data_IF_756798828078
#
_entry.id   IF_756798828078
#
_cell.length_a   1.000
_cell.length_b   1.000
_cell.length_c   1.000
_cell.angle_alpha   90.00
_cell.angle_beta   90.00
_cell.angle_gamma   90.00
#
_symmetry.space_group_name_H-M   'P 1'
#
loop_
_entity.id
_entity.type
_entity.pdbx_description
1 polymer ?
#
# COMPACT_ATOMS: atom_id res chain seq x y z
N UNK A 1 -79.09 -10.06 -41.79
CA UNK A 1 -78.69 -10.31 -40.45
C UNK A 1 -77.27 -11.00 -40.43
N UNK A 2 -76.26 -11.08 -39.88
CA UNK A 2 -74.72 -11.46 -39.30
C UNK A 2 -74.02 -11.66 -40.58
N UNK A 3 -72.55 -11.12 -40.13
CA UNK A 3 -71.33 -10.67 -40.60
C UNK A 3 -70.92 -12.26 -40.31
N UNK A 4 -69.60 -12.32 -40.41
CA UNK A 4 -68.39 -11.92 -40.55
C UNK A 4 -67.20 -12.21 -41.57
N UNK A 5 -66.47 -11.44 -41.52
CA UNK A 5 -64.96 -11.47 -41.88
C UNK A 5 -64.15 -11.02 -43.50
N UNK A 6 -62.86 -10.41 -42.47
CA UNK A 6 -61.94 -9.56 -43.72
C UNK A 6 -60.53 -9.97 -43.70
N UNK A 7 -59.94 -10.54 -45.16
CA UNK A 7 -58.50 -11.13 -45.23
C UNK A 7 -57.53 -10.83 -44.39
N UNK A 8 -57.04 -12.00 -45.03
CA UNK A 8 -55.26 -12.23 -44.69
C UNK A 8 -54.84 -12.36 -45.70
N UNK A 9 -53.50 -12.15 -46.42
CA UNK A 9 -53.07 -12.60 -47.40
C UNK A 9 -51.28 -12.26 -47.20
N UNK A 10 -51.02 -13.40 -47.82
CA UNK A 10 -49.20 -13.85 -47.60
C UNK A 10 -48.72 -13.91 -49.57
N UNK A 11 -48.00 -13.43 -49.40
CA UNK A 11 -46.81 -13.83 -50.51
C UNK A 11 -45.69 -13.04 -50.18
N UNK A 12 -44.46 -13.84 -50.08
CA UNK A 12 -43.65 -14.63 -50.26
C UNK A 12 -42.78 -14.42 -51.41
N UNK A 13 -41.17 -13.89 -51.66
CA UNK A 13 -40.18 -14.44 -52.30
C UNK A 13 -38.90 -14.01 -51.75
N UNK A 14 -37.53 -14.99 -51.08
CA UNK A 14 -36.71 -15.69 -51.61
C UNK A 14 -35.52 -14.66 -51.89
N UNK A 15 -34.39 -15.12 -50.83
CA UNK A 15 -33.09 -16.18 -50.58
C UNK A 15 -31.52 -15.16 -51.33
N UNK A 16 -30.77 -14.67 -50.39
CA UNK A 16 -29.53 -15.51 -50.26
C UNK A 16 -28.35 -14.61 -49.47
N UNK A 17 -27.98 -15.02 -48.51
CA UNK A 17 -26.23 -14.76 -47.91
C UNK A 17 -26.19 -16.01 -47.14
N UNK A 18 -25.04 -16.47 -48.11
CA UNK A 18 -23.87 -17.36 -47.19
C UNK A 18 -23.16 -17.23 -46.13
N UNK A 19 -23.41 -18.65 -45.53
CA UNK A 19 -22.76 -18.78 -43.96
C UNK A 19 -21.12 -18.39 -44.20
N UNK A 20 -21.14 -17.49 -43.35
CA UNK A 20 -19.84 -17.42 -42.95
C UNK A 20 -19.75 -17.70 -41.41
N UNK A 21 -18.75 -18.85 -41.12
CA UNK A 21 -18.52 -19.55 -39.77
C UNK A 21 -18.38 -18.59 -38.45
N UNK A 22 -18.85 -18.72 -37.62
CA UNK A 22 -18.89 -17.72 -35.89
C UNK A 22 -17.45 -18.87 -35.38
N UNK A 23 -16.53 -18.04 -36.01
CA UNK A 23 -15.38 -17.74 -34.78
C UNK A 23 -15.93 -16.90 -33.84
N UNK A 24 -16.34 -17.78 -32.83
CA UNK A 24 -16.26 -17.28 -31.55
C UNK A 24 -14.66 -17.37 -30.70
N UNK A 25 -14.62 -16.17 -31.39
CA UNK A 25 -13.17 -15.56 -30.51
C UNK A 25 -13.85 -14.67 -29.19
N UNK A 26 -13.71 -15.84 -28.11
CA UNK A 26 -14.45 -14.97 -26.92
C UNK A 26 -12.85 -13.25 -26.91
N UNK A 27 -13.31 -12.07 -27.34
CA UNK A 27 -12.47 -11.02 -27.18
C UNK A 27 -12.78 -11.00 -25.70
N UNK A 28 -12.39 -10.83 -24.60
CA UNK A 28 -12.33 -10.46 -23.26
C UNK A 28 -12.55 -9.06 -23.74
N UNK A 29 -13.85 -8.51 -23.61
CA UNK A 29 -13.80 -6.91 -24.13
C UNK A 29 -13.51 -5.83 -23.04
N UNK A 30 -12.32 -5.86 -22.70
CA UNK A 30 -11.45 -5.03 -22.38
C UNK A 30 -12.14 -3.71 -22.12
N UNK A 31 -12.46 -3.29 -21.00
CA UNK A 31 -13.04 -1.37 -20.75
C UNK A 31 -11.92 -0.98 -21.44
N UNK A 32 -13.07 0.48 -21.57
CA UNK A 32 -12.07 1.28 -22.18
C UNK A 32 -11.40 1.95 -21.14
N UNK A 33 -10.22 2.54 -21.59
CA UNK A 33 -9.17 3.10 -20.70
C UNK A 33 -9.73 4.40 -20.09
N UNK A 34 -10.06 4.28 -18.58
CA UNK A 34 -10.77 5.08 -17.92
C UNK A 34 -9.92 6.39 -17.97
N UNK A 35 -10.97 7.78 -17.62
CA UNK A 35 -10.03 9.37 -17.65
C UNK A 35 -9.54 9.45 -16.05
N UNK A 36 -9.35 8.50 -15.37
CA UNK A 36 -9.01 8.21 -13.90
C UNK A 36 -8.15 7.47 -13.67
N UNK A 37 -7.20 7.49 -12.48
CA UNK A 37 -6.56 6.20 -12.06
C UNK A 37 -5.94 6.61 -10.46
N UNK A 38 -4.98 5.76 -10.40
CA UNK A 38 -4.12 5.94 -9.02
C UNK A 38 -2.75 5.85 -9.35
N UNK A 39 -1.94 6.31 -8.84
CA UNK A 39 -0.47 5.87 -9.11
C UNK A 39 0.01 5.24 -7.38
N UNK A 40 0.14 3.67 -8.01
CA UNK A 40 0.62 3.01 -7.02
C UNK A 40 2.30 2.76 -6.62
N UNK A 41 2.65 3.18 -5.65
CA UNK A 41 4.40 3.28 -5.71
C UNK A 41 4.65 2.05 -4.59
N UNK A 42 5.99 1.51 -5.33
CA UNK A 42 6.47 0.58 -4.67
C UNK A 42 7.21 0.91 -3.13
N UNK A 43 6.76 0.34 -2.59
CA UNK A 43 6.63 0.52 -1.16
C UNK A 43 5.63 2.00 -0.14
N UNK A 44 4.96 2.67 -1.45
CA UNK A 44 4.38 3.73 -1.01
C UNK A 44 3.22 3.51 0.08
N UNK A 45 2.97 4.05 0.27
CA UNK A 45 1.66 3.85 2.25
C UNK A 45 0.02 3.96 1.39
N UNK A 46 0.20 4.93 0.54
CA UNK A 46 -1.11 5.55 -0.28
C UNK A 46 -1.24 5.87 -2.05
N UNK A 47 -2.30 5.21 -2.60
CA UNK A 47 -2.11 6.06 -3.54
C UNK A 47 -2.37 6.63 -4.24
N UNK A 48 -1.93 7.93 -5.20
CA UNK A 48 -1.93 8.97 -5.66
C UNK A 48 -3.03 9.30 -6.61
N UNK A 49 -3.89 9.33 -6.30
CA UNK A 49 -4.95 10.57 -7.48
C UNK A 49 -4.98 10.58 -8.47
N UNK A 50 -4.66 10.64 -9.68
CA UNK A 50 -4.36 11.20 -11.08
C UNK A 50 -5.46 11.33 -12.44
N UNK A 51 -5.57 12.07 -12.80
CA UNK A 51 -6.73 12.38 -13.93
C UNK A 51 -5.76 12.12 -15.42
N UNK A 52 -6.43 11.69 -16.41
CA UNK A 52 -5.68 11.88 -17.64
C UNK A 52 -5.98 12.17 -18.60
N UNK A 53 -5.15 12.86 -19.40
CA UNK A 53 -5.65 14.14 -20.39
C UNK A 53 -6.58 12.81 -21.53
N UNK A 54 -7.64 13.59 -22.12
CA UNK A 54 -7.98 13.17 -23.37
C UNK A 54 -7.55 12.98 -24.67
N UNK A 55 -6.04 12.67 -24.69
CA UNK A 55 -5.44 12.49 -25.75
C UNK A 55 -3.94 11.47 -25.79
N UNK A 56 -3.41 11.51 -26.49
CA UNK A 56 -2.32 10.72 -26.29
C UNK A 56 -2.16 8.71 -26.13
N UNK A 57 -1.36 8.45 -26.00
CA UNK A 57 -1.69 7.01 -25.84
C UNK A 57 -1.97 6.14 -25.09
N UNK A 58 -1.82 4.91 -24.93
CA UNK A 58 -1.99 4.42 -23.44
C UNK A 58 -1.11 4.86 -22.12
N UNK A 59 -1.95 4.01 -21.15
CA UNK A 59 -1.22 3.64 -19.98
C UNK A 59 -0.06 2.91 -20.34
N UNK A 60 1.07 3.55 -19.55
CA UNK A 60 1.89 2.53 -19.70
C UNK A 60 1.62 1.12 -19.06
N UNK A 61 2.24 0.23 -19.39
CA UNK A 61 1.54 -1.35 -18.84
C UNK A 61 2.23 -2.04 -18.04
N UNK A 62 3.39 -1.78 -17.67
CA UNK A 62 4.58 -1.88 -16.86
C UNK A 62 4.67 -1.24 -15.63
N UNK A 63 5.64 -1.34 -14.59
CA UNK A 63 5.58 -0.43 -13.03
C UNK A 63 7.28 0.54 -13.86
N UNK A 64 7.16 1.48 -13.68
CA UNK A 64 8.04 2.89 -14.31
C UNK A 64 8.82 3.54 -13.19
N UNK A 65 9.87 4.29 -13.52
CA UNK A 65 10.44 5.14 -12.65
C UNK A 65 9.71 6.55 -12.76
N UNK A 66 10.07 7.43 -11.58
CA UNK A 66 9.59 8.86 -11.92
C UNK A 66 10.54 9.53 -12.28
N UNK A 67 10.93 10.43 -12.86
CA UNK A 67 11.80 11.05 -12.97
C UNK A 67 12.14 12.35 -13.31
N UNK A 68 12.47 13.42 -11.95
CA UNK A 68 12.43 14.75 -12.08
C UNK A 68 13.63 15.29 -12.75
N UNK A 69 13.03 16.50 -13.13
CA UNK A 69 14.30 17.21 -13.72
C UNK A 69 14.97 17.99 -12.86
N UNK A 70 16.53 17.94 -12.74
CA UNK A 70 17.77 18.39 -11.97
C UNK A 70 17.41 19.64 -11.34
N UNK A 71 17.68 20.34 -12.70
CA UNK A 71 17.77 22.00 -12.78
C UNK A 71 15.77 22.43 -12.22
N UNK A 72 16.37 23.43 -11.44
CA UNK A 72 14.78 24.39 -11.16
C UNK A 72 14.06 24.87 -12.31
N UNK A 73 14.87 25.28 -13.67
CA UNK A 73 14.49 26.00 -14.47
C UNK A 73 13.55 24.59 -15.30
N UNK A 74 14.29 23.49 -15.75
CA UNK A 74 13.53 22.41 -16.64
C UNK A 74 12.27 21.80 -15.80
N UNK A 75 11.82 22.39 -14.55
CA UNK A 75 10.55 21.53 -14.16
C UNK A 75 9.73 21.62 -14.44
N UNK A 76 9.54 22.63 -15.60
CA UNK A 76 8.32 22.92 -16.33
C UNK A 76 8.05 21.90 -17.44
N UNK A 77 9.56 21.98 -17.99
CA UNK A 77 9.23 20.58 -19.18
C UNK A 77 8.98 21.46 -20.64
N UNK A 78 8.99 22.64 -21.02
CA UNK A 78 8.75 23.63 -21.59
C UNK A 78 9.90 23.50 -22.86
N UNK A 79 10.98 22.56 -22.57
CA UNK A 79 12.43 22.76 -23.55
C UNK A 79 12.52 20.81 -23.65
N UNK A 80 13.59 20.46 -24.22
CA UNK A 80 14.24 19.56 -23.76
C UNK A 80 15.20 19.13 -22.61
N UNK A 81 15.57 18.06 -21.94
CA UNK A 81 15.93 17.94 -20.70
C UNK A 81 17.70 18.46 -21.24
N UNK A 82 18.57 19.05 -20.52
CA UNK A 82 20.18 18.86 -20.74
C UNK A 82 20.21 17.33 -21.70
N UNK A 83 21.66 17.61 -22.15
CA UNK A 83 22.31 16.31 -22.77
C UNK A 83 22.50 15.02 -21.52
N UNK A 84 22.99 15.25 -20.29
CA UNK A 84 23.03 14.49 -19.04
C UNK A 84 21.82 13.77 -19.00
N UNK A 85 21.14 14.66 -18.48
CA UNK A 85 19.56 14.13 -17.86
C UNK A 85 18.50 13.39 -19.36
N UNK A 86 18.81 14.04 -20.08
CA UNK A 86 18.11 13.36 -21.62
C UNK A 86 18.64 11.91 -21.80
N UNK A 87 20.06 11.65 -21.50
CA UNK A 87 20.49 10.38 -22.19
C UNK A 87 19.86 9.77 -20.51
N UNK A 88 19.57 9.73 -19.74
CA UNK A 88 19.40 8.94 -18.17
C UNK A 88 17.64 8.46 -19.03
N UNK A 89 17.21 10.04 -19.75
CA UNK A 89 15.77 9.37 -19.94
C UNK A 89 15.71 8.41 -20.82
N UNK A 90 16.35 8.29 -21.85
CA UNK A 90 16.54 7.56 -23.81
C UNK A 90 17.04 6.33 -23.13
N UNK A 91 17.86 6.33 -22.03
CA UNK A 91 18.35 4.96 -21.65
C UNK A 91 17.23 4.24 -20.94
N UNK A 92 16.77 4.95 -19.98
CA UNK A 92 15.34 4.53 -20.18
C UNK A 92 14.25 3.17 -20.44
N UNK A 93 14.64 3.88 -21.78
CA UNK A 93 13.59 2.95 -23.06
C UNK A 93 12.21 2.86 -22.72
N UNK A 94 11.43 3.81 -22.38
CA UNK A 94 9.69 4.13 -22.37
C UNK A 94 9.83 3.26 -21.14
N UNK A 95 10.73 3.53 -19.69
CA UNK A 95 10.07 2.93 -18.28
C UNK A 95 10.45 4.31 -17.65
N UNK A 96 10.71 5.30 -18.22
CA UNK A 96 10.41 6.68 -16.94
C UNK A 96 9.75 7.40 -17.27
N UNK A 97 8.92 8.04 -16.66
CA UNK A 97 7.81 8.51 -16.70
C UNK A 97 8.53 10.29 -16.23
N UNK A 98 8.07 11.22 -16.94
CA UNK A 98 8.94 12.35 -16.81
C UNK A 98 7.88 13.40 -16.09
N UNK A 99 8.63 13.75 -14.45
CA UNK A 99 7.31 14.36 -13.97
C UNK A 99 7.79 15.91 -13.92
N UNK A 100 6.83 16.78 -14.31
CA UNK A 100 6.83 18.18 -14.21
C UNK A 100 5.87 19.20 -13.85
N UNK A 101 6.18 20.32 -13.65
CA UNK A 101 4.78 21.25 -13.24
C UNK A 101 4.28 22.07 -14.24
N UNK A 102 3.08 21.99 -13.90
CA UNK A 102 1.90 22.67 -14.55
C UNK A 102 2.74 24.18 -14.86
N UNK A 103 2.37 24.93 -16.03
CA UNK A 103 3.11 26.14 -16.13
C UNK A 103 4.02 26.62 -17.22
N UNK A 104 3.86 27.75 -17.41
CA UNK A 104 4.97 28.29 -18.50
C UNK A 104 4.61 28.40 -19.91
N UNK A 105 4.02 26.56 -20.36
CA UNK A 105 3.38 26.12 -21.65
C UNK A 105 2.34 25.20 -21.78
N UNK A 106 1.83 24.74 -23.17
CA UNK A 106 0.89 24.06 -23.10
C UNK A 106 0.94 22.69 -22.81
N UNK A 107 0.12 21.82 -22.14
CA UNK A 107 -0.09 19.85 -22.10
C UNK A 107 0.29 19.55 -23.42
N UNK A 108 0.32 19.67 -24.13
CA UNK A 108 0.77 19.20 -25.82
C UNK A 108 1.57 19.37 -25.64
N UNK A 109 2.14 20.57 -25.36
CA UNK A 109 3.96 21.20 -25.90
C UNK A 109 4.96 19.73 -24.47
N UNK A 110 4.45 19.97 -23.04
CA UNK A 110 5.28 18.71 -22.52
C UNK A 110 4.89 18.11 -23.04
N UNK A 111 4.10 17.18 -22.89
CA UNK A 111 3.46 15.47 -23.54
C UNK A 111 4.31 15.64 -24.91
N UNK A 112 4.89 16.22 -25.92
CA UNK A 112 5.62 16.26 -26.93
C UNK A 112 7.09 16.06 -26.52
N UNK A 113 7.45 16.96 -25.87
CA UNK A 113 8.82 16.95 -25.20
C UNK A 113 9.11 15.57 -24.58
N UNK A 114 8.05 15.17 -23.72
CA UNK A 114 8.51 13.97 -22.64
C UNK A 114 8.55 12.68 -23.99
N UNK A 115 7.50 12.90 -24.74
CA UNK A 115 7.81 11.81 -25.67
C UNK A 115 8.78 11.95 -26.34
N UNK A 116 9.17 12.87 -27.25
CA UNK A 116 10.61 12.80 -28.38
C UNK A 116 11.59 12.06 -27.29
N UNK A 117 11.59 12.71 -26.04
CA UNK A 117 12.77 12.36 -24.54
C UNK A 117 12.80 10.81 -24.52
N UNK A 118 11.69 10.04 -24.98
CA UNK A 118 11.70 8.31 -25.08
C UNK A 118 10.70 7.91 -23.32
N UNK A 119 10.34 9.41 -22.82
CA UNK A 119 9.37 8.76 -21.81
C UNK A 119 8.59 7.71 -21.69
N UNK A 120 8.05 7.23 -20.68
CA UNK A 120 7.08 6.24 -20.91
C UNK A 120 5.69 7.03 -20.93
N UNK A 121 5.39 7.73 -19.97
CA UNK A 121 4.46 9.00 -19.75
C UNK A 121 4.59 9.88 -19.48
N UNK A 122 3.89 11.49 -19.21
CA UNK A 122 4.13 12.57 -18.88
C UNK A 122 3.53 12.68 -17.16
N UNK A 123 3.66 12.69 -16.33
CA UNK A 123 2.75 13.47 -15.07
C UNK A 123 2.99 14.82 -15.21
N UNK A 124 2.15 15.32 -14.79
CA UNK A 124 2.15 17.10 -14.74
C UNK A 124 1.51 17.38 -12.82
N UNK A 125 2.69 18.41 -12.44
CA UNK A 125 1.96 18.52 -11.31
C UNK A 125 1.74 19.51 -11.38
N UNK A 126 0.12 19.53 -10.77
CA UNK A 126 -0.63 21.27 -10.87
C UNK A 126 0.04 22.33 -9.35
N UNK A 127 -0.07 23.36 -9.78
CA UNK A 127 0.10 24.19 -8.44
C UNK A 127 -0.72 24.33 -7.64
N UNK A 128 -2.06 24.11 -7.46
CA UNK A 128 -3.12 23.41 -6.91
C UNK A 128 -3.36 22.39 -6.31
N UNK A 129 -4.46 21.77 -4.95
CA UNK A 129 -4.77 20.89 -4.67
C UNK A 129 -5.71 20.49 -5.71
N UNK A 130 -6.80 21.65 -6.27
CA UNK A 130 -8.05 20.94 -7.45
C UNK A 130 -7.45 20.80 -8.62
N UNK A 131 -7.99 19.81 -8.74
CA UNK A 131 -7.19 19.36 -10.40
C UNK A 131 -8.32 18.48 -11.18
N UNK A 132 -8.13 18.89 -12.38
CA UNK A 132 -9.06 18.03 -13.32
C UNK A 132 -8.53 17.55 -14.35
N UNK A 133 -8.78 16.55 -15.13
CA UNK A 133 -8.09 16.37 -16.32
C UNK A 133 -7.74 17.61 -17.47
N UNK A 134 -6.49 17.16 -17.57
CA UNK A 134 -5.86 18.80 -18.84
C UNK A 134 -6.54 19.05 -20.05
N UNK A 135 -6.90 19.96 -20.32
CA UNK A 135 -7.49 19.78 -21.73
C UNK A 135 -6.41 20.20 -22.92
N UNK A 136 -6.56 19.69 -23.95
CA UNK A 136 -5.75 19.84 -24.81
C UNK A 136 -6.41 20.56 -26.59
N UNK A 137 -5.93 21.57 -27.15
CA UNK A 137 -6.59 21.68 -28.50
C UNK A 137 -5.33 21.18 -29.27
N UNK A 138 -5.33 19.98 -29.36
CA UNK A 138 -4.44 19.17 -30.75
C UNK A 138 -4.87 19.34 -31.81
N UNK A 139 -4.44 19.46 -32.99
CA UNK A 139 -4.89 19.63 -34.32
C UNK A 139 -4.85 18.12 -34.70
N UNK A 140 -4.23 17.05 -34.43
CA UNK A 140 -4.00 15.28 -34.56
C UNK A 140 -3.77 14.76 -33.54
N UNK A 141 -4.77 13.97 -33.26
CA UNK A 141 -4.70 13.06 -31.75
C UNK A 141 -3.12 12.12 -31.90
N UNK A 142 -2.37 11.63 -33.05
CA UNK A 142 -1.81 10.82 -33.68
C UNK A 142 -0.04 11.49 -33.44
N UNK A 143 0.13 12.71 -32.73
CA UNK A 143 1.05 13.35 -32.50
C UNK A 143 1.73 12.87 -31.65
N UNK A 144 1.28 12.22 -30.57
CA UNK A 144 1.45 12.43 -29.19
C UNK A 144 1.07 10.50 -28.67
N UNK A 145 2.41 10.05 -28.34
CA UNK A 145 2.36 8.34 -28.67
C UNK A 145 2.16 7.65 -26.94
N UNK A 146 3.00 8.73 -25.99
CA UNK A 146 2.46 7.90 -24.85
C UNK A 146 1.30 9.29 -23.98
N UNK A 147 1.03 8.45 -22.71
CA UNK A 147 0.16 9.14 -22.04
C UNK A 147 0.74 10.02 -21.03
N UNK A 148 -0.57 11.19 -21.06
CA UNK A 148 -0.31 12.39 -20.16
C UNK A 148 -1.34 12.43 -18.90
N UNK A 149 -0.96 12.62 -17.74
CA UNK A 149 -1.63 12.68 -16.51
C UNK A 149 -1.65 13.46 -15.41
N UNK A 150 -2.48 14.07 -14.91
CA UNK A 150 -2.10 15.36 -13.54
C UNK A 150 -2.29 14.71 -12.87
N UNK A 151 -1.74 15.18 -11.34
CA UNK A 151 -1.60 14.87 -10.01
C UNK A 151 -2.02 16.78 -9.29
N UNK A 152 -2.36 16.32 -7.81
CA UNK A 152 -2.66 17.54 -6.93
C UNK A 152 -1.24 17.81 -6.38
N UNK A 153 -0.64 19.06 -5.86
CA UNK A 153 0.34 19.61 -5.78
C UNK A 153 0.70 18.67 -4.73
N UNK A 154 0.27 18.85 -3.53
CA UNK A 154 0.75 17.88 -2.51
C UNK A 154 1.30 16.60 -2.96
N UNK A 155 0.53 15.82 -3.54
CA UNK A 155 1.07 14.58 -3.97
C UNK A 155 2.25 14.85 -4.56
N UNK A 156 2.63 16.12 -5.57
CA UNK A 156 4.03 15.73 -6.50
C UNK A 156 4.95 16.72 -5.43
N UNK A 157 4.65 16.83 -4.03
CA UNK A 157 5.61 17.42 -3.09
C UNK A 157 5.94 16.23 -2.57
N UNK A 158 5.17 15.59 -1.87
CA UNK A 158 5.56 14.38 -1.59
C UNK A 158 6.52 13.23 -2.50
N UNK A 159 5.94 13.06 -3.51
CA UNK A 159 7.11 12.46 -4.51
C UNK A 159 8.31 13.25 -4.65
N UNK A 160 8.48 14.48 -4.95
CA UNK A 160 9.37 15.54 -4.83
C UNK A 160 10.53 15.52 -3.39
N UNK A 161 10.02 14.97 -2.79
CA UNK A 161 10.52 14.79 -1.57
C UNK A 161 11.24 13.26 -1.55
N UNK A 162 10.50 13.00 -1.63
CA UNK A 162 10.74 11.23 -1.61
C UNK A 162 11.83 10.89 -2.81
N UNK A 163 12.37 11.79 -4.37
CA UNK A 163 13.12 11.18 -5.17
C UNK A 163 14.43 12.30 -4.74
N UNK A 164 14.65 13.04 -2.93
CA UNK A 164 15.28 13.74 -3.09
C UNK A 164 16.46 12.82 -2.33
N UNK A 165 15.55 11.88 -1.68
CA UNK A 165 16.12 10.18 -0.63
C UNK A 165 15.79 8.81 -1.54
N UNK A 166 15.79 8.57 -2.76
CA UNK A 166 15.46 7.32 -3.26
C UNK A 166 15.06 7.68 -4.71
N UNK A 167 15.53 6.56 -5.38
CA UNK A 167 14.57 6.40 -6.93
C UNK A 167 13.16 6.17 -6.68
N UNK A 168 12.04 6.56 -7.49
CA UNK A 168 10.86 6.12 -7.02
C UNK A 168 10.48 5.22 -8.46
N UNK A 169 9.57 4.05 -7.66
CA UNK A 169 8.98 3.36 -8.87
C UNK A 169 7.96 3.32 -8.94
N UNK A 170 6.85 3.01 -9.34
CA UNK A 170 5.06 2.39 -9.40
C UNK A 170 4.42 1.98 -10.61
N UNK A 171 3.34 2.20 -10.45
CA UNK A 171 2.61 1.98 -11.83
C UNK A 171 1.68 2.91 -11.98
N UNK A 172 1.17 3.52 -12.57
CA UNK A 172 -0.30 4.60 -13.21
C UNK A 172 -1.10 3.27 -13.51
N UNK A 173 -2.20 3.10 -12.82
CA UNK A 173 -3.31 1.76 -13.11
C UNK A 173 -4.92 3.01 -13.17
N UNK A 174 -5.59 2.86 -14.42
CA UNK A 174 -6.65 3.30 -14.77
C UNK A 174 -7.49 2.34 -13.67
N UNK A 175 -8.65 3.21 -13.49
CA UNK A 175 -9.16 2.79 -12.53
C UNK A 175 -11.06 2.80 -12.73
N UNK A 176 -11.82 1.70 -13.07
CA UNK A 176 -13.58 1.82 -13.59
C UNK A 176 -13.96 1.30 -12.31
N UNK A 177 -15.34 2.28 -12.09
CA UNK A 177 -16.04 2.26 -11.39
C UNK A 177 -17.50 1.63 -12.11
N UNK A 178 -17.51 0.48 -11.15
CA UNK A 178 -19.21 0.01 -11.19
C UNK A 178 -20.56 0.76 -10.32
N UNK A 179 -21.47 0.90 -10.79
CA UNK A 179 -22.40 1.75 -9.62
C UNK A 179 -23.77 0.87 -8.80
N UNK A 180 -23.42 -0.50 -8.83
CA UNK A 180 -23.87 -1.47 -8.20
C UNK A 180 -23.42 -3.02 -7.94
N UNK A 181 -22.71 -3.05 -7.17
CA UNK A 181 -22.21 -1.71 -5.83
C UNK A 181 -21.06 -0.97 -6.32
N UNK A 182 -21.29 0.33 -6.03
CA UNK A 182 -20.44 1.04 -5.76
C UNK A 182 -18.85 0.90 -5.46
N UNK A 183 -18.31 -0.13 -6.82
CA UNK A 183 -16.45 -0.74 -6.64
C UNK A 183 -15.67 0.08 -7.87
N UNK A 184 -14.46 0.09 -7.56
CA UNK A 184 -13.41 0.43 -8.22
C UNK A 184 -12.38 -0.06 -8.76
N UNK A 185 -12.42 -1.18 -9.61
CA UNK A 185 -11.12 -2.07 -9.93
C UNK A 185 -10.44 -1.49 -11.27
N UNK A 186 -9.41 -2.08 -11.04
CA UNK A 186 -8.49 -1.78 -12.29
C UNK A 186 -8.97 -2.69 -13.27
N UNK A 187 -8.11 -2.45 -14.64
CA UNK A 187 -8.65 -3.17 -15.65
C UNK A 187 -8.20 -4.83 -15.80
N UNK A 188 -6.96 -4.78 -15.41
CA UNK A 188 -6.45 -6.15 -15.41
C UNK A 188 -6.17 -7.01 -14.36
N UNK A 189 -6.46 -8.07 -13.93
CA UNK A 189 -5.65 -8.98 -12.88
C UNK A 189 -4.49 -8.38 -12.29
N UNK A 190 -3.06 -8.87 -13.22
CA UNK A 190 -1.95 -8.56 -12.65
C UNK A 190 -1.73 -6.92 -12.37
N UNK A 191 -3.00 -5.70 -12.32
CA UNK A 191 -2.97 -3.97 -11.94
C UNK A 191 -3.52 -4.83 -10.53
N UNK A 192 -4.37 -5.46 -10.25
CA UNK A 192 -4.70 -6.04 -9.05
C UNK A 192 -3.76 -6.84 -7.95
N UNK A 193 -2.99 -7.55 -8.71
CA UNK A 193 -2.10 -7.95 -7.84
C UNK A 193 -0.57 -7.07 -7.71
N UNK A 194 -0.46 -5.89 -8.28
CA UNK A 194 -0.05 -5.01 -8.11
C UNK A 194 -0.30 -4.15 -7.17
N UNK A 195 -1.76 -3.65 -7.09
CA UNK A 195 -2.21 -2.54 -5.97
C UNK A 195 -1.96 -3.54 -4.36
N UNK A 196 -2.37 -4.79 -4.54
CA UNK A 196 -1.88 -5.52 -3.11
C UNK A 196 -0.92 -5.99 -2.49
N UNK A 197 0.20 -6.23 -3.62
CA UNK A 197 1.49 -6.27 -3.01
C UNK A 197 2.68 -5.02 -3.25
N UNK A 198 2.17 -4.02 -4.23
CA UNK A 198 3.34 -2.82 -3.72
C UNK A 198 2.90 -2.13 -2.70
N UNK A 199 2.26 -1.71 -2.41
CA UNK A 199 2.05 -1.03 -1.26
C UNK A 199 1.98 -1.34 -0.32
N UNK A 200 3.03 -0.54 0.68
CA UNK A 200 3.71 -1.03 2.34
C UNK A 200 2.38 -0.96 2.94
N UNK A 201 1.50 -2.30 4.21
CA UNK A 201 0.57 -2.49 4.28
C UNK A 201 1.11 -2.70 6.03
N UNK A 202 2.61 -3.70 5.80
CA UNK A 202 2.89 -3.45 7.18
C UNK A 202 4.17 -4.35 6.87
N UNK A 203 4.94 -4.75 7.84
CA UNK A 203 6.25 -5.04 7.85
C UNK A 203 7.30 -5.37 9.41
N UNK A 204 8.60 -5.94 9.09
CA UNK A 204 9.28 -5.62 10.79
C UNK A 204 10.08 -4.40 10.72
N UNK A 205 10.31 -4.13 12.06
CA UNK A 205 11.09 -2.81 12.33
C UNK A 205 12.73 -3.45 12.76
N UNK A 206 13.52 -2.71 12.66
CA UNK A 206 14.69 -3.88 12.31
C UNK A 206 16.25 -2.76 13.04
N UNK A 207 16.89 -3.06 13.92
CA UNK A 207 17.81 -2.42 14.28
C UNK A 207 18.89 -2.44 13.51
N UNK A 208 19.80 -1.63 13.12
CA UNK A 208 21.15 -1.79 12.29
C UNK A 208 21.80 -1.45 12.92
N UNK A 209 23.41 -1.93 13.47
CA UNK A 209 24.27 -1.51 13.65
C UNK A 209 25.31 -0.83 12.77
N UNK A 210 25.57 -1.33 11.49
CA UNK A 210 26.71 -0.87 10.68
C UNK A 210 25.61 -0.56 9.35
N UNK A 211 26.04 -0.14 8.32
CA UNK A 211 25.39 0.26 6.88
C UNK A 211 25.85 -1.44 6.41
N UNK A 212 24.66 -2.13 6.13
CA UNK A 212 24.78 -3.44 5.20
C UNK A 212 24.47 -4.66 6.45
N UNK A 213 24.35 -4.80 7.82
CA UNK A 213 23.46 -5.46 8.05
C UNK A 213 22.12 -5.70 8.09
N UNK A 214 21.82 -7.13 8.10
CA UNK A 214 20.62 -7.84 7.63
C UNK A 214 19.43 -7.11 9.15
N UNK A 215 20.36 -7.07 9.80
CA UNK A 215 19.47 -6.32 10.97
C UNK A 215 19.20 -7.19 12.44
N UNK A 216 18.72 -6.60 13.49
CA UNK A 216 17.91 -7.58 14.48
C UNK A 216 16.68 -7.19 14.87
N UNK A 217 15.55 -7.81 14.42
CA UNK A 217 14.05 -7.68 14.39
C UNK A 217 13.27 -6.81 15.97
N UNK A 218 12.87 -5.92 16.06
CA UNK A 218 12.92 -5.58 17.36
C UNK A 218 11.48 -6.22 17.55
N UNK A 219 10.54 -6.03 16.04
CA UNK A 219 8.97 -5.53 16.51
C UNK A 219 8.11 -5.81 14.70
N UNK A 220 7.07 -5.86 14.98
CA UNK A 220 6.22 -5.58 13.35
C UNK A 220 5.79 -4.39 13.64
N UNK A 221 5.05 -3.38 12.03
CA UNK A 221 4.59 -2.30 12.11
C UNK A 221 3.21 -2.66 10.88
N UNK A 222 2.15 -2.45 11.69
CA UNK A 222 1.39 -1.66 10.57
C UNK A 222 1.77 -0.05 9.69
N UNK A 223 1.60 -0.20 8.31
CA UNK A 223 1.51 1.18 7.65
C UNK A 223 0.40 1.95 7.68
N UNK A 224 -0.01 3.41 8.23
CA UNK A 224 -0.87 4.39 7.73
C UNK A 224 -1.29 4.02 6.29
N UNK A 225 -2.68 4.27 5.85
CA UNK A 225 -3.42 4.66 4.61
C UNK A 225 -2.97 6.17 4.04
N UNK A 226 -2.08 6.41 4.83
CA UNK A 226 -1.72 7.78 4.42
C UNK A 226 0.30 7.91 4.52
N UNK A 227 0.96 8.98 3.98
CA UNK A 227 2.35 9.41 3.74
C UNK A 227 2.52 8.84 2.81
N UNK A 228 4.12 9.12 2.46
CA UNK A 228 4.78 8.86 1.74
C UNK A 228 5.68 7.45 1.56
N UNK A 229 6.27 6.99 0.65
CA UNK A 229 6.92 6.24 0.62
C UNK A 229 7.94 5.13 1.15
N UNK A 230 7.87 4.32 2.15
CA UNK A 230 8.40 3.87 2.97
C UNK A 230 10.16 3.56 2.62
N UNK A 231 11.09 4.01 2.61
CA UNK A 231 12.95 3.74 2.52
C UNK A 231 13.17 2.16 2.80
N UNK A 232 13.32 1.35 2.53
CA UNK A 232 13.74 0.42 2.80
C UNK A 232 15.28 -0.20 3.14
N UNK A 233 16.05 0.70 2.05
CA UNK A 233 17.18 0.25 2.09
C UNK A 233 18.09 0.95 3.04
N UNK A 234 17.73 2.15 4.02
CA UNK A 234 18.13 3.39 4.40
C UNK A 234 18.13 3.22 5.82
N UNK A 235 18.99 3.60 6.48
CA UNK A 235 18.44 3.51 7.89
C UNK A 235 18.26 4.74 8.89
N UNK A 236 17.00 4.87 9.83
CA UNK A 236 17.37 6.30 10.37
C UNK A 236 17.50 6.28 11.67
N UNK A 237 18.30 7.10 12.56
CA UNK A 237 18.32 7.01 14.03
C UNK A 237 17.22 7.22 14.56
N UNK A 238 17.46 6.63 15.69
CA UNK A 238 15.65 7.10 16.57
C UNK A 238 15.91 7.99 17.61
N UNK A 239 14.96 8.70 17.23
CA UNK A 239 15.11 10.43 18.58
C UNK A 239 14.27 9.36 19.61
N UNK A 240 14.64 10.68 20.41
CA UNK A 240 13.22 10.39 21.56
C UNK A 240 12.25 10.40 21.78
N UNK A 241 11.56 9.40 22.60
CA UNK A 241 10.06 9.34 22.02
C UNK A 241 9.02 10.99 22.43
N UNK A 242 8.46 11.03 21.81
CA UNK A 242 7.72 12.25 22.69
C UNK A 242 6.74 12.09 23.11
N UNK A 243 6.55 12.55 24.10
CA UNK A 243 4.69 12.15 25.16
C UNK A 243 3.99 12.99 24.16
N UNK A 244 2.52 12.58 24.79
CA UNK A 244 1.23 13.58 24.31
C UNK A 244 0.86 14.75 23.66
N UNK A 245 1.42 15.51 25.08
CA UNK A 245 1.48 16.96 25.06
C UNK A 245 2.31 17.53 24.11
N UNK A 246 3.74 17.06 24.11
CA UNK A 246 5.03 17.35 22.93
C UNK A 246 4.59 17.15 21.50
N UNK A 247 3.53 16.05 21.43
CA UNK A 247 3.34 15.59 20.20
C UNK A 247 2.52 16.59 19.75
N UNK A 248 1.58 17.08 20.92
CA UNK A 248 0.63 18.33 20.15
C UNK A 248 0.91 19.59 20.21
N UNK A 249 2.28 20.06 20.81
CA UNK A 249 2.86 21.11 20.39
C UNK A 249 3.10 21.72 19.18
N UNK A 250 2.28 22.50 18.79
CA UNK A 250 2.69 23.49 17.69
C UNK A 250 4.51 23.68 17.33
N UNK A 251 5.05 22.88 16.31
CA UNK A 251 6.24 22.82 15.61
C UNK A 251 6.38 24.24 15.45
N UNK A 252 5.58 25.22 14.75
CA UNK A 252 6.07 26.81 14.55
C UNK A 252 6.48 27.82 15.98
N UNK A 253 5.88 26.86 17.31
CA UNK A 253 6.62 27.53 18.61
C UNK A 253 7.30 27.07 19.13
N UNK A 254 8.27 26.02 18.73
CA UNK A 254 9.64 24.96 19.30
C UNK A 254 10.20 24.65 18.07
N UNK A 255 10.82 25.69 17.97
CA UNK A 255 12.12 25.89 17.06
C UNK A 255 13.91 25.02 17.28
N UNK A 256 13.71 24.93 18.78
CA UNK A 256 14.61 24.41 19.58
C UNK A 256 14.57 23.20 19.42
N UNK A 257 13.70 22.07 19.26
CA UNK A 257 13.36 20.51 19.36
C UNK A 257 13.92 20.54 17.45
N UNK A 258 13.82 21.12 16.87
CA UNK A 258 14.00 21.37 14.99
C UNK A 258 14.85 20.07 14.87
N UNK A 259 16.31 20.78 15.46
CA UNK A 259 17.87 19.76 14.94
C UNK A 259 17.58 18.67 15.62
N UNK A 260 16.53 18.45 16.74
CA UNK A 260 16.66 17.23 17.44
C UNK A 260 15.78 15.87 16.65
N UNK A 261 15.03 16.12 16.01
CA UNK A 261 14.36 14.84 15.17
C UNK A 261 14.73 15.13 14.03
N UNK A 262 15.48 16.33 13.23
CA UNK A 262 15.85 16.41 11.71
C UNK A 262 16.22 15.16 11.40
N UNK A 263 15.78 14.25 10.05
CA UNK A 263 16.31 13.07 9.77
C UNK A 263 16.39 11.99 10.37
N UNK A 264 15.25 12.02 11.34
CA UNK A 264 15.08 10.62 12.50
C UNK A 264 13.84 10.23 12.29
N UNK A 265 13.89 8.85 12.98
CA UNK A 265 12.74 8.49 13.11
C UNK A 265 12.04 8.44 14.54
N UNK A 266 10.91 9.55 14.71
CA UNK A 266 10.16 9.86 15.99
C UNK A 266 9.24 8.73 16.48
N UNK A 267 8.95 8.76 17.55
CA UNK A 267 8.07 7.65 18.13
C UNK A 267 7.48 8.54 18.75
N UNK A 268 5.38 8.63 18.49
CA UNK A 268 4.50 9.35 19.44
C UNK A 268 3.46 8.41 19.51
N UNK A 269 2.92 9.02 20.61
CA UNK A 269 1.85 7.97 21.31
C UNK A 269 0.74 7.89 19.82
N UNK A 270 -0.17 7.14 19.66
CA UNK A 270 -0.90 6.89 18.81
C UNK A 270 -2.51 7.40 19.98
N UNK A 271 -3.80 7.56 19.34
CA UNK A 271 -4.73 8.03 19.70
C UNK A 271 -4.76 9.20 19.68
N UNK A 272 -5.56 9.71 20.58
CA UNK A 272 -6.00 11.06 21.62
C UNK A 272 -5.26 11.61 22.43
N UNK A 273 -4.40 10.83 22.96
CA UNK A 273 -2.91 11.70 23.99
C UNK A 273 -2.57 12.56 24.03
N UNK A 274 -2.68 13.62 24.61
CA UNK A 274 -2.19 15.23 24.81
C UNK A 274 -3.16 16.15 23.85
N UNK A 275 -4.09 15.79 23.42
CA UNK A 275 -6.01 16.14 23.19
C UNK A 275 -5.15 16.73 21.84
N UNK A 276 -4.73 16.37 20.73
CA UNK A 276 -4.43 16.62 19.36
C UNK A 276 -4.90 15.18 18.68
N UNK A 277 -5.31 15.51 17.93
CA UNK A 277 -5.61 14.09 16.51
C UNK A 277 -3.98 13.59 15.77
N UNK A 278 -4.22 12.42 15.88
CA UNK A 278 -2.94 11.43 14.96
C UNK A 278 -2.07 12.26 14.08
N UNK A 279 -3.43 12.47 13.22
CA UNK A 279 -2.75 13.39 11.99
C UNK A 279 -2.06 14.66 12.61
N UNK A 280 -2.53 15.50 13.86
CA UNK A 280 -1.75 17.04 14.05
C UNK A 280 -0.23 16.62 14.68
N UNK A 281 -0.24 15.26 15.27
CA UNK A 281 0.99 14.47 16.13
C UNK A 281 1.72 14.05 14.76
N UNK A 282 1.67 13.62 13.27
CA UNK A 282 2.22 13.23 12.68
C UNK A 282 2.92 14.56 11.69
N UNK A 283 2.20 15.73 11.32
CA UNK A 283 1.76 16.96 10.73
C UNK A 283 3.36 17.57 12.03
N UNK A 284 3.07 17.41 13.29
CA UNK A 284 4.02 18.50 13.72
C UNK A 284 5.29 17.82 13.95
N UNK A 285 5.49 16.49 13.72
CA UNK A 285 6.44 15.65 13.77
C UNK A 285 7.26 15.38 12.30
N UNK A 286 6.53 15.94 11.53
CA UNK A 286 7.18 16.27 10.16
C UNK A 286 7.78 17.78 10.30
N UNK A 287 6.99 18.28 10.38
CA UNK A 287 7.51 20.20 10.89
C UNK A 287 9.02 20.35 11.42
N UNK A 288 9.08 19.05 12.21
CA UNK A 288 10.59 19.49 13.15
C UNK A 288 11.43 18.65 12.54
N UNK A 289 11.07 18.16 11.34
CA UNK A 289 12.17 17.48 10.37
C UNK A 289 12.37 15.97 10.61
N UNK A 290 11.08 15.20 11.11
CA UNK A 290 11.13 13.38 11.14
C UNK A 290 11.49 13.52 9.99
N UNK A 291 12.13 12.20 9.45
CA UNK A 291 11.92 11.21 8.25
C UNK A 291 10.87 10.28 7.96
N UNK A 292 10.63 9.59 9.49
CA UNK A 292 9.66 9.07 9.69
C UNK A 292 8.97 8.95 11.27
N UNK A 293 7.29 8.67 11.07
CA UNK A 293 6.68 8.89 12.40
C UNK A 293 6.25 7.49 12.68
N UNK A 294 6.59 6.89 13.77
CA UNK A 294 5.82 5.71 14.65
C UNK A 294 4.96 6.11 16.02
N UNK A 295 3.74 5.69 15.32
CA UNK A 295 2.75 5.63 16.32
C UNK A 295 3.00 4.57 17.42
N UNK A 296 2.90 5.11 18.33
CA UNK A 296 2.94 3.29 19.68
C UNK A 296 1.59 3.69 20.09
N UNK A 297 0.85 2.31 20.08
CA UNK A 297 -0.51 2.03 20.80
C UNK A 297 0.12 1.76 22.28
N UNK A 298 -1.40 2.34 22.45
CA UNK A 298 -1.87 1.96 24.27
C UNK A 298 -1.49 0.79 24.67
N UNK A 299 -0.83 0.51 26.14
CA UNK A 299 -0.82 -0.84 26.55
C UNK A 299 -1.68 -1.62 26.48
N UNK A 300 -3.35 -1.36 27.01
CA UNK A 300 -4.24 -2.07 26.43
C UNK A 300 -4.78 -2.72 25.31
N UNK A 301 -4.17 -2.10 24.78
CA UNK A 301 -4.97 -2.33 22.79
C UNK A 301 -4.68 -4.09 22.35
N UNK A 302 -5.57 -4.73 22.78
CA UNK A 302 -5.55 -6.22 21.78
C UNK A 302 -5.17 -6.42 20.83
N UNK A 303 -5.87 -5.33 20.03
CA UNK A 303 -5.90 -4.99 18.66
C UNK A 303 -4.02 -4.02 18.10
N UNK A 304 -4.11 -4.09 16.94
CA UNK A 304 -3.45 -2.74 16.46
C UNK A 304 -4.17 -2.70 14.81
N UNK A 305 -4.78 -1.62 14.74
CA UNK A 305 -5.13 -0.89 13.21
C UNK A 305 -4.50 -0.36 12.28
N UNK A 306 -4.34 -0.31 11.04
CA UNK A 306 -3.82 0.61 10.59
C UNK A 306 -4.53 1.81 10.76
N UNK A 307 -3.22 3.19 10.92
CA UNK A 307 -3.49 4.45 11.35
C UNK A 307 -4.52 5.29 9.74
N UNK A 308 -5.40 5.84 9.67
CA UNK A 308 -6.26 6.37 9.09
C UNK A 308 -6.93 7.44 9.10
N UNK A 309 -7.18 8.45 7.94
CA UNK A 309 -7.57 9.25 7.91
C UNK A 309 -9.40 8.66 6.58
N UNK A 310 -9.79 9.64 6.98
CA UNK A 310 -11.22 9.41 6.16
C UNK A 310 -11.36 9.50 4.28
N UNK A 311 -10.64 10.39 4.17
CA UNK A 311 -10.05 10.66 2.97
C UNK A 311 -8.47 11.13 2.62
N UNK A 312 -7.81 9.80 1.85
CA UNK A 312 -6.73 9.57 2.04
C UNK A 312 -5.82 10.89 1.29
N UNK A 313 -6.49 11.71 0.14
CA UNK A 313 -6.16 12.54 -0.25
C UNK A 313 -6.04 14.18 0.52
N UNK A 314 -6.79 14.12 1.16
CA UNK A 314 -6.73 15.17 2.64
C UNK A 314 -5.41 15.17 3.47
N UNK A 315 -4.70 13.51 3.38
CA UNK A 315 -3.52 13.70 4.20
C UNK A 315 -2.01 13.58 3.16
N UNK A 316 -2.12 14.06 1.69
CA UNK A 316 -0.71 14.23 0.64
C UNK A 316 0.26 15.28 1.27
N UNK A 317 -0.25 15.98 2.07
CA UNK A 317 0.71 16.84 2.90
C UNK A 317 1.36 16.38 4.04
N UNK A 318 1.10 15.16 4.24
CA UNK A 318 2.24 14.43 4.89
C UNK A 318 3.15 13.47 4.02
N UNK A 319 4.14 14.08 3.94
CA UNK A 319 5.66 13.84 2.83
C UNK A 319 6.42 12.69 3.50
N UNK A 320 6.10 12.63 4.77
CA UNK A 320 6.96 11.29 5.60
C UNK A 320 6.22 9.84 5.53
N UNK A 321 6.79 8.58 5.79
CA UNK A 321 5.99 7.57 6.12
C UNK A 321 5.83 7.48 7.37
N UNK A 322 4.50 6.69 7.94
CA UNK A 322 3.70 6.92 8.84
C UNK A 322 3.61 5.55 9.34
N UNK A 323 4.07 4.70 10.51
CA UNK A 323 3.76 3.41 10.95
C UNK A 323 3.20 3.42 12.10
N UNK A 324 2.48 2.41 12.07
CA UNK A 324 2.17 1.88 14.25
C UNK A 324 2.47 0.66 14.28
N UNK A 325 2.79 0.99 15.74
CA UNK A 325 3.60 -0.10 16.33
C UNK A 325 2.52 -0.50 17.62
N UNK A 326 3.05 -1.75 17.92
CA UNK A 326 2.49 -2.08 19.55
C UNK A 326 3.05 -1.33 20.64
N UNK A 327 2.58 -1.19 21.79
CA UNK A 327 3.30 -0.20 22.96
C UNK A 327 4.21 -1.70 23.04
N UNK A 328 4.32 -3.29 23.26
CA UNK A 328 5.52 -3.64 23.07
C UNK A 328 6.74 -3.62 22.85
N UNK A 329 6.60 -3.50 21.41
CA UNK A 329 7.44 -3.01 20.24
C UNK A 329 8.00 -1.50 20.47
N UNK A 330 6.88 -0.73 20.62
CA UNK A 330 6.80 0.77 20.91
C UNK A 330 8.55 1.44 22.40
N UNK A 331 7.73 0.45 23.42
CA UNK A 331 8.87 0.43 24.59
C UNK A 331 10.22 -0.28 24.39
N UNK A 332 10.57 -1.44 23.78
CA UNK A 332 11.72 -2.04 22.94
C UNK A 332 12.40 0.05 22.18
N UNK A 333 11.92 0.04 21.35
CA UNK A 333 12.44 1.31 20.83
C UNK A 333 13.05 2.58 21.38
N UNK A 334 12.16 2.49 22.20
CA UNK A 334 12.06 3.83 23.49
C UNK A 334 13.25 3.51 24.28
N UNK A 335 13.62 2.48 24.40
CA UNK A 335 15.16 2.27 25.52
C UNK A 335 16.44 1.38 24.49
N UNK A 336 16.21 1.53 23.60
CA UNK A 336 17.25 0.87 22.61
C UNK A 336 18.17 1.66 22.12
N UNK A 337 19.01 1.59 22.30
CA UNK A 337 20.40 2.42 22.24
C UNK A 337 21.24 1.23 21.01
N UNK A 338 22.37 2.01 20.32
CA UNK A 338 23.47 0.89 19.71
C UNK A 338 24.11 0.81 20.81
N UNK A 339 25.12 -0.27 20.02
CA UNK A 339 26.26 -0.93 20.58
C UNK A 339 27.41 0.44 21.47
N UNK A 340 27.19 1.70 21.14
CA UNK A 340 28.21 2.74 21.79
C UNK A 340 27.34 3.38 22.52
N UNK A 341 26.03 2.61 22.72
CA UNK A 341 25.14 3.77 24.13
C UNK A 341 24.73 5.10 23.29
N UNK A 342 25.14 5.24 21.92
CA UNK A 342 24.21 6.36 20.90
C UNK A 342 22.88 5.82 20.53
N UNK A 343 22.03 6.97 19.96
CA UNK A 343 20.83 6.69 19.38
C UNK A 343 20.78 5.22 18.22
N UNK A 344 20.18 4.43 18.53
CA UNK A 344 19.64 3.67 17.50
C UNK A 344 19.24 3.92 16.30
N UNK A 345 20.06 3.09 15.21
CA UNK A 345 19.39 2.96 13.62
C UNK A 345 18.66 1.84 13.44
N UNK A 346 17.33 2.42 12.64
CA UNK A 346 16.06 1.68 12.18
C UNK A 346 16.13 1.21 10.74
N UNK A 347 16.01 -0.02 10.13
CA UNK A 347 15.74 0.03 8.79
C UNK A 347 14.32 -1.01 8.94
N UNK A 348 13.44 -0.57 7.84
CA UNK A 348 12.21 -0.93 7.76
C UNK A 348 12.04 -2.31 6.38
N UNK A 349 11.52 -3.14 6.64
CA UNK A 349 11.38 -4.53 5.94
C UNK A 349 9.88 -4.53 5.78
N UNK A 350 9.65 -4.46 4.65
CA UNK A 350 8.20 -4.87 4.12
C UNK A 350 7.74 -6.26 4.10
N UNK A 351 6.62 -6.66 4.41
CA UNK A 351 6.09 -7.84 4.48
C UNK A 351 4.48 -7.58 5.03
N UNK A 352 3.81 -7.26 3.98
CA UNK A 352 2.32 -7.40 4.05
C UNK A 352 1.25 -8.39 4.77
N UNK A 353 2.14 -9.87 4.30
CA UNK A 353 1.59 -10.48 5.39
C UNK A 353 0.88 -10.22 6.51
N UNK A 354 2.35 -9.71 7.37
CA UNK A 354 1.95 -9.08 8.71
C UNK A 354 0.49 -8.05 8.86
N UNK A 355 0.36 -7.49 7.77
CA UNK A 355 -0.91 -6.37 7.64
C UNK A 355 -2.13 -7.85 7.41
N UNK A 356 -2.27 -8.39 6.49
CA UNK A 356 -3.25 -9.79 7.06
C UNK A 356 -3.09 -10.74 8.06
N UNK A 357 -2.72 -10.86 8.45
CA UNK A 357 -2.34 -11.06 9.99
C UNK A 357 -3.54 -10.37 10.63
N UNK A 358 -3.22 -9.11 10.95
CA UNK A 358 -3.84 -8.23 11.45
C UNK A 358 -5.33 -8.14 11.67
N UNK A 359 -5.50 -8.08 9.64
CA UNK A 359 -6.98 -7.72 9.49
C UNK A 359 -7.38 -9.08 9.86
N UNK A 360 -7.09 -10.49 9.52
CA UNK A 360 -7.94 -10.95 9.88
C UNK A 360 -8.43 -11.33 11.09
N UNK A 361 -7.62 -11.06 12.24
CA UNK A 361 -7.92 -10.73 13.70
C UNK A 361 -8.82 -10.13 14.14
N UNK A 362 -8.75 -8.81 13.27
CA UNK A 362 -9.94 -7.33 13.12
C UNK A 362 -10.94 -8.09 12.97
N UNK A 363 -10.90 -9.12 11.81
CA UNK A 363 -12.43 -9.84 11.82
C UNK A 363 -12.92 -10.70 12.42
N UNK A 364 -12.03 -11.74 13.70
CA UNK A 364 -12.69 -11.91 14.75
C UNK A 364 -12.73 -11.33 16.12
N UNK A 365 -12.83 -9.81 16.18
CA UNK A 365 -12.51 -9.32 17.16
C UNK A 365 -14.00 -8.99 18.08
N UNK A 366 -15.34 -9.51 17.23
CA UNK A 366 -16.31 -9.98 17.78
C UNK A 366 -17.20 -10.97 18.23
N UNK A 367 -18.01 -11.16 19.21
CA UNK A 367 -18.22 -12.85 19.42
C UNK A 367 -18.81 -13.59 18.07
N UNK A 368 -19.79 -12.53 17.53
CA UNK A 368 -20.59 -13.04 16.50
C UNK A 368 -19.69 -13.34 15.16
N UNK A 369 -18.43 -13.32 14.76
CA UNK A 369 -17.28 -13.85 14.09
C UNK A 369 -17.35 -15.07 14.13
N UNK A 370 -17.52 -15.68 15.15
CA UNK A 370 -17.05 -16.89 16.00
C UNK A 370 -17.86 -17.67 16.28
N UNK A 371 -18.38 -19.18 15.85
CA UNK A 371 -18.93 -20.28 16.31
C UNK A 371 -19.61 -19.90 17.38
N UNK A 372 -21.20 -20.69 17.47
CA UNK A 372 -21.56 -20.11 18.93
C UNK A 372 -21.64 -21.53 19.71
N UNK A 373 -21.14 -22.77 18.99
CA UNK A 373 -20.66 -24.34 20.04
C UNK A 373 -18.65 -23.92 20.04
N UNK A 374 -19.06 -23.86 21.57
CA UNK A 374 -17.40 -23.47 21.92
C UNK A 374 -16.31 -24.42 21.38
N UNK A 375 -16.69 -26.05 21.42
CA UNK A 375 -16.27 -27.06 20.58
C UNK A 375 -15.95 -26.65 19.00
N UNK A 376 -16.29 -25.81 18.57
CA UNK A 376 -16.10 -25.64 17.16
C UNK A 376 -14.96 -24.10 16.95
N UNK A 377 -15.24 -23.86 18.06
CA UNK A 377 -14.26 -22.38 18.39
C UNK A 377 -13.12 -23.02 18.33
N UNK A 378 -12.53 -23.90 19.34
CA UNK A 378 -11.22 -24.54 18.87
C UNK A 378 -10.52 -24.71 17.69
N UNK A 379 -11.69 -25.54 17.14
CA UNK A 379 -11.23 -25.75 15.37
C UNK A 379 -11.02 -24.75 14.78
N UNK A 380 -11.72 -23.56 14.65
CA UNK A 380 -11.93 -22.44 14.48
C UNK A 380 -10.45 -21.16 14.88
N UNK A 381 -10.46 -21.37 16.31
CA UNK A 381 -8.63 -20.92 16.59
C UNK A 381 -7.61 -21.52 16.35
N UNK A 382 -7.51 -22.79 15.40
CA UNK A 382 -6.51 -23.74 15.50
C UNK A 382 -6.21 -23.42 13.53
N UNK A 383 -7.38 -22.82 12.96
CA UNK A 383 -7.21 -22.09 11.59
C UNK A 383 -6.73 -21.23 11.55
N UNK A 384 -7.25 -20.36 12.37
CA UNK A 384 -6.69 -18.99 12.67
C UNK A 384 -4.97 -18.58 12.52
N UNK A 385 -4.93 -19.59 13.90
CA UNK A 385 -3.44 -19.49 14.30
C UNK A 385 -2.51 -20.01 12.65
N UNK A 386 -2.93 -21.50 12.19
CA UNK A 386 -2.46 -21.66 11.01
C UNK A 386 -2.25 -20.18 10.06
N UNK A 387 -3.21 -19.93 9.90
CA UNK A 387 -3.17 -18.22 8.83
C UNK A 387 -2.43 -17.67 8.96
N UNK A 388 -2.26 -17.14 10.48
CA UNK A 388 -1.76 -15.97 10.75
C UNK A 388 -0.06 -16.59 10.87
N UNK A 389 0.43 -17.19 10.91
CA UNK A 389 1.65 -18.01 11.03
C UNK A 389 2.34 -18.32 9.83
N UNK A 390 1.07 -18.69 8.97
CA UNK A 390 1.54 -18.86 7.20
C UNK A 390 1.40 -17.33 6.39
N UNK A 391 1.18 -16.25 7.07
CA UNK A 391 0.82 -14.80 6.88
C UNK A 391 2.03 -13.96 7.31
N UNK A 392 3.09 -14.96 8.18
CA UNK A 392 4.56 -14.53 9.16
C UNK A 392 4.14 -13.73 10.11
N UNK A 393 2.76 -13.75 10.98
CA UNK A 393 2.21 -13.19 12.29
C UNK A 393 3.89 -13.29 13.35
N UNK A 394 3.64 -12.60 13.92
CA UNK A 394 4.93 -12.35 15.38
C UNK A 394 4.43 -13.04 16.54
N UNK A 395 4.56 -13.41 17.51
CA UNK A 395 4.29 -13.10 18.78
C UNK A 395 3.13 -12.44 19.47
N UNK A 396 3.34 -11.09 18.80
CA UNK A 396 2.48 -10.01 19.19
C UNK A 396 0.63 -10.87 18.23
N UNK A 397 0.92 -10.86 17.90
CA UNK A 397 -0.18 -11.13 16.91
C UNK A 397 -1.07 -12.42 17.32
N UNK A 398 0.07 -13.61 17.51
CA UNK A 398 -0.42 -14.63 18.26
C UNK A 398 -0.88 -14.54 19.92
N UNK A 399 -0.27 -13.68 20.88
CA UNK A 399 -0.86 -13.02 21.98
C UNK A 399 -2.32 -12.11 21.70
N UNK A 400 -2.45 -11.80 20.56
CA UNK A 400 -3.70 -11.14 20.44
C UNK A 400 -4.62 -11.88 19.95
N UNK A 401 -4.29 -12.82 19.08
CA UNK A 401 -5.41 -14.37 19.10
C UNK A 401 -5.51 -14.85 20.48
N UNK A 402 -4.95 -15.41 21.10
CA UNK A 402 -4.74 -15.34 22.31
C UNK A 402 -6.08 -15.00 23.37
N UNK A 403 -5.85 -13.67 23.36
CA UNK A 403 -6.08 -12.81 23.84
C UNK A 403 -7.62 -12.18 23.99
N UNK A 404 -8.24 -12.61 22.04
CA UNK A 404 -9.41 -12.63 21.82
C UNK A 404 -10.06 -13.81 22.08
N UNK A 405 -9.44 -15.45 22.24
CA UNK A 405 -9.78 -16.00 22.24
C UNK A 405 -10.58 -16.51 23.82
N UNK A 406 -9.79 -15.98 24.89
CA UNK A 406 -10.06 -15.48 26.22
C UNK A 406 -10.78 -14.91 26.03
N UNK A 407 -10.82 -13.96 26.34
CA UNK A 407 -11.77 -12.20 26.29
C UNK A 407 -12.96 -12.26 25.38
N UNK A 408 -13.19 -12.82 24.16
CA UNK A 408 -14.58 -12.61 23.44
C UNK A 408 -15.06 -13.65 23.42
N UNK A 409 -14.32 -14.95 23.07
CA UNK A 409 -14.50 -16.70 23.08
C UNK A 409 -15.42 -16.63 23.99
N UNK A 410 -14.54 -16.26 25.82
CA UNK A 410 -14.74 -17.34 26.69
C UNK A 410 -14.27 -18.68 26.86
N UNK A 411 -13.11 -18.94 25.97
CA UNK A 411 -12.35 -19.56 25.86
C UNK A 411 -11.44 -20.06 27.23
N UNK A 412 -10.62 -20.93 27.34
CA UNK A 412 -10.20 -21.10 28.53
C UNK A 412 -8.77 -21.47 27.78
N UNK A 413 -7.48 -20.97 28.54
CA UNK A 413 -6.14 -21.47 28.79
C UNK A 413 -5.66 -22.78 28.60
N UNK A 414 -6.27 -23.86 28.92
CA UNK A 414 -6.06 -25.04 28.50
C UNK A 414 -6.22 -25.62 27.15
N UNK A 415 -7.43 -25.07 27.04
CA UNK A 415 -8.00 -24.75 25.43
C UNK A 415 -7.21 -24.37 24.50
N UNK A 416 -6.15 -23.14 24.80
CA UNK A 416 -5.63 -22.12 23.85
C UNK A 416 -4.32 -23.61 23.88
N UNK A 417 -3.51 -23.58 24.93
CA UNK A 417 -2.42 -24.41 25.09
C UNK A 417 -2.36 -25.84 24.38
N UNK A 418 -3.65 -26.51 24.22
CA UNK A 418 -4.26 -27.74 23.47
C UNK A 418 -3.64 -27.43 21.99
N UNK A 419 -4.17 -26.24 21.70
CA UNK A 419 -4.56 -25.76 20.33
C UNK A 419 -2.93 -24.94 19.74
N UNK A 420 -2.41 -24.23 20.37
CA UNK A 420 -1.24 -23.76 20.37
C UNK A 420 0.41 -24.59 20.35
N UNK A 421 0.26 -25.55 21.40
CA UNK A 421 1.07 -26.36 21.43
C UNK A 421 0.35 -27.79 21.84
N UNK A 422 0.20 -28.56 20.27
CA UNK A 422 -0.22 -29.82 20.53
C UNK A 422 0.58 -30.78 20.72
N UNK A 423 1.76 -30.86 20.87
CA UNK A 423 3.12 -31.48 21.01
C UNK A 423 3.65 -31.64 22.39
N UNK A 424 3.89 -30.67 22.92
CA UNK A 424 3.80 -30.71 24.95
C UNK A 424 2.80 -30.94 25.61
N UNK A 425 1.16 -30.91 24.93
CA UNK A 425 0.48 -31.52 25.19
C UNK A 425 0.54 -33.10 25.55
N UNK A 426 0.76 -34.16 24.53
CA UNK A 426 0.89 -35.41 24.63
C UNK A 426 1.47 -36.31 25.82
N UNK A 427 2.71 -35.03 26.13
CA UNK A 427 3.02 -36.18 27.63
C UNK A 427 2.28 -35.71 29.12
N UNK A 428 1.23 -35.56 28.92
CA UNK A 428 0.55 -35.68 30.11
C UNK A 428 -0.85 -36.51 30.23
N UNK A 429 -0.84 -36.96 28.71
CA UNK A 429 -2.25 -38.16 28.44
C UNK A 429 -1.51 -39.42 28.81
N UNK A 430 -0.35 -40.03 28.61
CA UNK A 430 0.39 -41.05 28.89
C UNK A 430 0.39 -42.43 30.03
N UNK A 431 -0.36 -42.18 30.74
CA UNK A 431 -0.07 -41.87 32.12
C UNK A 431 -1.69 -42.65 32.99
N UNK A 432 -2.54 -43.31 31.50
CA UNK A 432 -3.76 -44.54 31.47
C UNK A 432 -4.22 -45.11 30.62
N UNK A 433 -4.01 -46.75 30.54
CA UNK A 433 -4.65 -47.34 29.99
C UNK A 433 -3.91 -47.97 28.83
N UNK A 434 -3.75 -49.00 29.17
CA UNK A 434 -3.05 -50.00 27.79
C UNK A 434 -4.25 -50.33 26.73
N UNK A 435 -3.97 -50.12 25.24
CA UNK A 435 -4.06 -51.59 24.82
C UNK A 435 -4.11 -51.50 23.02
N UNK A 436 -2.74 -52.22 22.43
CA UNK A 436 -2.91 -52.68 21.06
C UNK A 436 -2.69 -51.79 20.11
N UNK A 437 -1.57 -51.54 19.08
CA UNK A 437 -1.56 -51.95 17.78
C UNK A 437 -2.94 -51.50 16.79
N UNK A 438 -2.28 -50.65 15.66
CA UNK A 438 -1.29 -51.27 14.31
C UNK A 438 -0.77 -49.85 13.65
N UNK A 439 0.05 -50.31 13.44
CA UNK A 439 0.96 -49.37 12.59
C UNK A 439 1.02 -49.03 11.17
N UNK A 440 0.62 -48.34 10.04
CA UNK A 440 0.94 -48.11 8.91
C UNK A 440 1.64 -47.31 8.88
N UNK A 441 2.46 -47.05 8.27
CA UNK A 441 3.66 -46.26 7.64
C UNK A 441 3.62 -46.01 5.91
N UNK A 442 3.42 -44.95 5.56
CA UNK A 442 3.31 -44.39 4.55
C UNK A 442 3.93 -42.78 4.41
N UNK A 443 5.24 -42.93 3.87
CA UNK A 443 5.96 -42.18 3.07
C UNK A 443 5.75 -40.52 3.31
N UNK A 444 6.93 -40.26 3.87
CA UNK A 444 7.14 -38.70 3.63
C UNK A 444 7.39 -38.46 1.88
N UNK A 445 6.81 -37.33 1.51
CA UNK A 445 7.11 -36.98 0.23
C UNK A 445 8.70 -35.61 0.40
N UNK A 446 9.70 -35.71 -0.19
CA UNK A 446 10.78 -35.09 0.04
C UNK A 446 10.36 -33.28 -0.97
N UNK A 447 11.33 -32.95 -0.33
CA UNK A 447 11.73 -31.66 -0.62
C UNK A 447 12.33 -31.60 -1.70
N UNK A 448 12.15 -30.58 -2.38
CA UNK A 448 12.88 -29.84 -3.89
C UNK A 448 12.89 -28.75 -3.81
N UNK A 449 14.26 -28.62 -3.37
CA UNK A 449 15.31 -27.30 -3.98
C UNK A 449 14.71 -27.08 -5.87
N UNK A 450 14.64 -25.67 -5.71
CA UNK A 450 15.43 -24.59 -6.67
C UNK A 450 14.94 -24.90 -7.96
N UNK A 451 14.45 -24.11 -8.54
CA UNK A 451 14.96 -23.16 -9.96
C UNK A 451 14.38 -21.83 -10.20
#
# INVERSE_FOLDING_TARGET
MKSPALLLVLALSFVFSNGEEETTTTTTTVSPESPWGRIYLRNGLAPIQYFRDDFGGPMAPHEVSFYFPKLSENRFGCELLPEPELLEVEASNRSAVLVVDRGECTFERKALLADQMGAAALLVVSPTDDVSAPVAALKNDDEISIASVMIRRTGGDMLRIAAEQMAIYGRLIPMTCERKPYTCKPRYEIEEDYMETAIARGGSVLSVDEEGDDGTRLGSFLAATYGSILPTKTSFPLAAPLDGSQACTDATEDIATHSEFAGKAVITPAGQAGRCSEFEKVSNAQRRGANIVILMHQDNATLITQPGVQVSWHAYNITIPVLAVSSTTGNRLSSLKDTQGDAARLRFAVSNGIADAWELLEKYSTRSAWPKRVKRCSKTLAQLLYQIRGFGGDNEVEEALKNLFLNVVGGSLHDWDKVAHPDENVQEDEDSSTRDTVVHTVKKPETRDEL
#
